data_IF_007047108326
#
_entry.id   IF_007047108326
#
_cell.length_a   1.000
_cell.length_b   1.000
_cell.length_c   1.000
_cell.angle_alpha   90.00
_cell.angle_beta   90.00
_cell.angle_gamma   90.00
#
_symmetry.space_group_name_H-M   'P 1'
#
loop_
_entity.id
_entity.type
_entity.pdbx_description
1 polymer ?
#
# COMPACT_ATOMS: atom_id res chain seq x y z
N UNK A 1 -7.69 3.49 38.34
CA UNK A 1 -7.54 3.15 36.34
C UNK A 1 -6.44 2.25 36.12
N UNK A 2 -6.57 1.14 35.14
CA UNK A 2 -5.66 0.21 34.31
C UNK A 2 -5.33 0.58 33.03
N UNK A 3 -4.04 1.44 32.46
CA UNK A 3 -3.27 1.09 31.39
C UNK A 3 -3.35 0.10 30.15
N UNK A 4 -3.95 -0.67 29.80
CA UNK A 4 -3.91 -1.86 29.19
C UNK A 4 -2.74 -1.43 28.07
N UNK A 5 -2.14 -1.88 27.13
CA UNK A 5 -1.49 -2.28 26.35
C UNK A 5 -1.32 -3.12 25.43
N UNK A 6 -1.04 -3.34 24.33
CA UNK A 6 -1.28 -4.51 23.16
C UNK A 6 -0.45 -3.83 21.94
N UNK A 7 -0.02 -4.85 20.84
CA UNK A 7 0.75 -4.27 19.86
C UNK A 7 0.45 -5.31 18.77
N UNK A 8 0.07 -5.00 17.31
CA UNK A 8 0.41 -5.43 15.94
C UNK A 8 1.34 -5.12 15.28
N UNK A 9 1.54 -5.70 14.01
CA UNK A 9 2.40 -5.15 13.14
C UNK A 9 3.94 -5.92 13.41
N UNK A 10 3.87 -7.07 14.22
CA UNK A 10 5.05 -7.53 14.55
C UNK A 10 6.02 -8.25 13.21
N UNK A 11 5.41 -9.25 12.98
CA UNK A 11 4.93 -10.38 12.25
C UNK A 11 5.48 -9.92 10.22
N UNK A 12 5.03 -9.34 10.05
CA UNK A 12 4.53 -8.59 8.44
C UNK A 12 5.43 -8.21 7.96
N UNK A 13 5.81 -8.42 6.73
CA UNK A 13 6.86 -8.03 5.99
C UNK A 13 6.85 -6.46 5.53
N UNK A 14 6.21 -6.13 5.42
CA UNK A 14 5.71 -4.18 5.02
C UNK A 14 4.53 -3.64 6.11
N UNK A 15 4.99 -2.32 5.74
CA UNK A 15 3.79 -1.45 6.87
C UNK A 15 5.00 -1.33 8.24
N UNK A 16 4.08 -0.70 9.12
CA UNK A 16 4.27 -0.18 10.40
C UNK A 16 4.19 -0.98 11.80
N UNK A 17 5.17 -1.04 12.72
CA UNK A 17 4.24 -1.37 13.75
C UNK A 17 3.49 -0.45 14.41
N UNK A 18 2.44 -0.85 15.03
CA UNK A 18 1.56 -0.15 16.01
C UNK A 18 1.01 -0.69 17.13
N UNK A 19 1.18 0.30 18.63
CA UNK A 19 0.79 -0.18 19.87
C UNK A 19 -0.29 0.60 19.93
N UNK A 20 -1.54 -0.07 21.10
CA UNK A 20 -2.61 0.86 21.33
C UNK A 20 -2.28 0.73 23.44
N UNK A 21 -2.43 1.93 23.50
CA UNK A 21 -2.95 1.86 24.94
C UNK A 21 -4.10 2.67 25.01
N UNK A 22 -4.67 2.14 26.06
CA UNK A 22 -6.34 2.51 26.28
C UNK A 22 -6.30 2.48 27.84
N UNK A 23 -7.20 3.48 28.89
CA UNK A 23 -7.80 3.80 30.01
C UNK A 23 -8.93 3.64 29.31
N UNK A 24 -10.37 2.21 29.85
CA UNK A 24 -11.57 2.63 30.00
C UNK A 24 -11.88 3.66 30.62
N UNK A 25 -11.73 3.38 32.12
CA UNK A 25 -12.19 4.03 33.25
C UNK A 25 -13.34 3.30 33.63
N UNK A 26 -14.90 3.89 33.36
CA UNK A 26 -16.16 3.36 33.70
C UNK A 26 -16.69 3.08 32.50
N UNK A 27 -15.85 2.58 31.92
CA UNK A 27 -16.88 2.53 30.18
C UNK A 27 -16.92 0.94 30.29
N UNK A 28 -18.38 0.28 29.99
CA UNK A 28 -18.39 -1.05 30.02
C UNK A 28 -18.71 -1.34 28.69
N UNK A 29 -17.50 -1.51 27.66
CA UNK A 29 -18.03 -2.18 26.11
C UNK A 29 -17.79 -3.32 26.11
N UNK A 30 -19.52 -4.05 26.22
CA UNK A 30 -19.57 -5.21 25.98
C UNK A 30 -18.67 -6.02 24.50
N UNK A 31 -18.34 -7.76 24.38
CA UNK A 31 -17.85 -8.37 23.51
C UNK A 31 -16.01 -7.90 23.74
N UNK A 32 -15.51 -7.32 23.83
CA UNK A 32 -14.05 -7.07 23.94
C UNK A 32 -13.17 -7.93 24.37
N UNK A 33 -12.20 -8.76 23.39
CA UNK A 33 -11.78 -9.84 23.31
C UNK A 33 -10.71 -9.85 22.29
N UNK A 34 -9.73 -11.06 22.43
CA UNK A 34 -8.61 -10.67 21.26
C UNK A 34 -8.95 -10.37 19.59
N UNK A 35 -8.49 -9.50 19.33
CA UNK A 35 -8.72 -8.49 18.24
C UNK A 35 -8.44 -9.79 17.05
N UNK A 36 -7.85 -10.50 16.93
CA UNK A 36 -7.93 -11.91 15.96
C UNK A 36 -9.30 -12.56 16.30
N UNK A 37 -9.68 -12.66 16.88
CA UNK A 37 -10.92 -13.72 17.37
C UNK A 37 -12.16 -13.12 16.94
N UNK A 38 -12.20 -11.48 16.03
CA UNK A 38 -13.41 -10.58 15.98
C UNK A 38 -13.23 -10.75 14.24
N UNK A 39 -14.28 -11.08 13.61
CA UNK A 39 -14.32 -10.06 12.37
C UNK A 39 -14.00 -8.44 12.42
N UNK A 40 -13.63 -8.43 10.99
CA UNK A 40 -13.44 -6.70 10.68
C UNK A 40 -14.62 -5.94 10.95
N UNK A 41 -16.00 -6.46 10.67
CA UNK A 41 -16.99 -5.71 11.38
C UNK A 41 -17.32 -5.13 12.40
N UNK A 42 -16.51 -6.34 13.48
CA UNK A 42 -17.25 -6.02 14.78
C UNK A 42 -16.09 -5.24 15.27
N UNK A 43 -14.59 -5.23 14.42
CA UNK A 43 -13.87 -4.25 15.55
C UNK A 43 -13.95 -3.12 15.01
N UNK A 44 -14.31 -2.81 13.60
CA UNK A 44 -14.69 -1.43 13.34
C UNK A 44 -15.95 -0.84 14.31
N UNK A 45 -16.34 -1.72 14.67
CA UNK A 45 -17.68 -1.43 15.30
C UNK A 45 -17.39 -0.90 17.17
N UNK A 46 -15.94 -1.65 17.45
CA UNK A 46 -15.89 -1.82 18.77
C UNK A 46 -14.73 -0.95 18.80
N UNK A 47 -14.27 -0.18 17.99
CA UNK A 47 -13.24 0.74 17.61
C UNK A 47 -14.09 1.84 17.80
N UNK A 48 -14.87 2.21 17.37
CA UNK A 48 -15.76 3.57 17.61
C UNK A 48 -16.41 3.60 18.98
N UNK A 49 -16.78 2.23 19.51
CA UNK A 49 -17.25 2.46 20.75
C UNK A 49 -16.17 2.94 21.80
N UNK A 50 -15.12 1.80 21.93
CA UNK A 50 -13.82 2.18 22.75
C UNK A 50 -13.18 3.99 22.35
N UNK A 51 -12.96 4.35 21.22
CA UNK A 51 -12.51 5.94 20.76
C UNK A 51 -13.60 6.82 21.49
N UNK A 52 -15.28 6.54 21.24
CA UNK A 52 -16.08 7.10 22.09
C UNK A 52 -16.20 7.51 24.14
N UNK A 53 -16.15 5.50 24.44
CA UNK A 53 -16.32 6.00 26.29
C UNK A 53 -15.11 5.51 26.22
N UNK A 54 -14.24 5.19 25.92
CA UNK A 54 -13.16 5.49 26.91
C UNK A 54 -12.71 6.48 27.57
N UNK A 55 -12.22 6.67 28.89
CA UNK A 55 -11.35 7.98 29.28
C UNK A 55 -9.92 8.05 29.00
N UNK A 56 -9.32 7.64 28.27
CA UNK A 56 -8.30 8.00 27.21
C UNK A 56 -7.64 6.82 26.10
N UNK A 57 -7.39 6.99 25.34
CA UNK A 57 -6.20 5.78 24.83
C UNK A 57 -4.94 7.21 23.56
N UNK A 58 -4.32 5.45 23.35
CA UNK A 58 -3.17 6.61 22.30
C UNK A 58 -2.84 5.25 21.79
N UNK A 59 -2.33 5.96 20.66
CA UNK A 59 -1.67 4.99 19.10
C UNK A 59 0.02 5.53 19.11
N UNK A 60 0.90 4.51 19.81
CA UNK A 60 2.55 4.51 19.00
C UNK A 60 2.54 3.43 17.79
N UNK A 61 2.94 4.63 16.69
CA UNK A 61 3.63 3.92 15.49
C UNK A 61 5.44 4.14 14.75
N UNK A 62 5.79 3.29 14.82
CA UNK A 62 6.85 3.11 14.37
C UNK A 62 6.78 2.06 12.72
N UNK A 63 7.35 3.32 11.90
CA UNK A 63 7.57 3.13 10.46
C UNK A 63 8.44 1.70 9.48
N UNK A 64 8.37 1.50 9.01
CA UNK A 64 9.27 0.47 8.29
C UNK A 64 10.87 0.29 8.58
N UNK A 65 11.19 2.02 7.70
CA UNK A 65 12.22 2.32 7.43
C UNK A 65 12.99 3.07 9.02
N UNK A 66 12.32 3.50 10.09
CA UNK A 66 12.76 3.43 11.60
C UNK A 66 12.50 2.27 11.99
N UNK A 67 12.17 1.03 11.63
CA UNK A 67 12.35 0.08 12.55
C UNK A 67 13.30 -0.95 12.27
N UNK A 68 13.77 -0.62 10.56
CA UNK A 68 14.89 -1.34 9.93
C UNK A 68 16.13 -0.58 10.70
N UNK A 69 16.10 0.57 11.28
CA UNK A 69 17.44 1.46 11.80
C UNK A 69 17.60 0.71 13.41
N UNK A 70 16.23 0.88 14.08
CA UNK A 70 16.19 0.47 15.52
C UNK A 70 16.21 -1.17 15.72
N UNK A 71 16.05 -1.78 15.14
CA UNK A 71 15.49 -3.57 14.86
C UNK A 71 13.86 -3.48 15.56
N UNK A 72 13.60 -4.59 16.27
CA UNK A 72 12.34 -5.26 16.47
C UNK A 72 12.16 -5.01 17.87
N UNK A 73 13.24 -5.09 19.11
CA UNK A 73 12.67 -4.49 20.54
C UNK A 73 12.44 -3.40 20.30
N UNK A 74 13.62 -2.70 20.17
CA UNK A 74 13.81 -1.09 20.20
C UNK A 74 12.33 -0.23 19.44
N UNK A 75 12.04 -0.94 18.38
CA UNK A 75 10.89 -0.45 17.99
C UNK A 75 9.65 -0.62 19.01
N UNK A 76 9.60 -1.94 19.62
CA UNK A 76 8.27 -1.98 20.69
C UNK A 76 8.80 -1.06 21.59
N UNK A 77 9.52 -0.77 22.24
CA UNK A 77 9.62 0.04 23.37
C UNK A 77 9.43 1.63 22.39
N UNK A 78 9.99 2.17 21.73
CA UNK A 78 9.19 3.69 20.99
C UNK A 78 8.24 3.24 20.71
N UNK A 79 7.79 2.50 20.20
CA UNK A 79 5.82 2.57 19.89
C UNK A 79 5.51 2.65 21.65
N UNK A 80 5.81 1.68 22.56
CA UNK A 80 4.97 1.71 23.39
C UNK A 80 4.96 2.91 24.33
N UNK A 81 6.38 3.63 24.17
CA UNK A 81 6.40 4.96 24.97
C UNK A 81 5.65 6.08 24.23
N UNK A 82 5.28 6.16 22.50
CA UNK A 82 4.76 6.92 22.46
C UNK A 82 3.43 6.82 22.39
N UNK A 83 2.55 5.22 22.43
CA UNK A 83 1.49 5.15 22.58
C UNK A 83 0.82 5.57 23.88
N UNK A 84 1.89 5.46 25.43
CA UNK A 84 1.65 6.14 26.34
C UNK A 84 1.76 7.26 27.01
N UNK A 85 2.12 7.98 26.01
CA UNK A 85 2.32 9.66 26.21
C UNK A 85 1.82 10.36 25.50
N UNK A 86 0.43 9.44 24.33
CA UNK A 86 -0.41 9.93 24.06
C UNK A 86 -1.84 9.92 24.62
N UNK A 87 -1.65 8.71 25.96
CA UNK A 87 -2.69 9.03 26.35
C UNK A 87 -2.48 10.14 28.18
N UNK A 88 -3.34 11.30 28.08
CA UNK A 88 -3.64 11.83 29.26
C UNK A 88 -4.47 12.03 30.13
N UNK A 89 -5.34 10.69 30.49
CA UNK A 89 -5.80 10.27 31.32
C UNK A 89 -5.23 9.61 32.64
N UNK A 90 -5.67 9.75 33.74
CA UNK A 90 -4.79 9.14 34.75
C UNK A 90 -5.18 8.06 34.77
N UNK A 91 -3.69 6.81 35.46
CA UNK A 91 -3.99 5.42 35.87
C UNK A 91 -2.87 5.45 36.93
N UNK A 92 -3.38 3.76 37.27
CA UNK A 92 -2.31 3.48 38.55
C UNK A 92 -1.55 2.44 38.01
N UNK A 93 -2.07 1.59 37.11
CA UNK A 93 -1.15 0.72 36.83
C UNK A 93 -1.22 0.33 35.28
N UNK A 94 -0.05 -0.33 34.94
CA UNK A 94 0.79 -0.19 33.36
C UNK A 94 -0.11 -2.01 33.07
N UNK A 95 -0.52 -2.55 32.22
CA UNK A 95 -0.68 -3.87 32.35
C UNK A 95 -0.60 -4.10 30.43
N UNK A 96 0.55 -4.66 30.28
CA UNK A 96 1.09 -5.19 28.87
C UNK A 96 1.06 -6.43 28.56
N UNK A 97 -0.21 -6.58 27.45
CA UNK A 97 0.16 -7.91 26.71
C UNK A 97 1.48 -8.66 26.45
N UNK A 98 2.01 -10.09 27.02
CA UNK A 98 2.84 -10.66 26.78
C UNK A 98 4.00 -10.69 28.52
N UNK A 99 5.43 -11.02 27.76
CA UNK A 99 6.01 -11.15 28.94
C UNK A 99 7.14 -10.34 28.72
N UNK A 100 6.87 -8.86 28.12
CA UNK A 100 8.18 -8.15 28.04
C UNK A 100 7.75 -6.59 28.07
N UNK A 101 8.36 -6.01 29.63
CA UNK A 101 8.55 -4.42 29.72
C UNK A 101 8.77 -3.52 28.85
N UNK A 102 8.13 -3.15 28.10
CA UNK A 102 8.75 -2.22 27.08
C UNK A 102 9.52 -0.73 27.85
N UNK A 103 8.26 -0.70 29.08
CA UNK A 103 8.84 0.66 29.49
C UNK A 103 9.55 0.59 30.49
N UNK A 104 10.42 -0.50 30.70
CA UNK A 104 11.39 -0.64 31.95
C UNK A 104 12.56 0.77 32.24
N UNK A 105 12.95 1.23 30.88
CA UNK A 105 14.17 2.17 30.72
C UNK A 105 13.39 3.50 31.47
N UNK A 106 12.30 3.43 31.39
CA UNK A 106 10.89 4.69 31.75
C UNK A 106 11.01 4.88 33.59
N UNK A 107 10.78 6.47 33.74
CA UNK A 107 9.89 6.22 35.20
C UNK A 107 8.51 5.64 34.74
N UNK A 108 8.41 5.24 34.05
CA UNK A 108 6.81 4.45 34.27
C UNK A 108 6.98 2.53 34.61
N UNK A 109 8.31 2.48 34.27
CA UNK A 109 8.59 0.84 33.99
C UNK A 109 8.23 0.06 35.00
N UNK A 110 8.18 0.82 36.44
CA UNK A 110 7.88 0.64 37.99
C UNK A 110 6.93 0.03 38.00
N UNK A 111 5.33 0.78 37.17
CA UNK A 111 4.09 0.43 37.89
C UNK A 111 3.61 -0.76 36.44
N UNK A 112 4.50 -1.26 35.78
CA UNK A 112 3.94 -2.41 34.68
C UNK A 112 4.31 -3.71 34.85
N UNK A 113 3.24 -4.31 35.07
CA UNK A 113 2.58 -6.02 34.66
C UNK A 113 2.53 -6.28 33.45
N UNK A 114 3.73 -7.45 33.55
CA UNK A 114 3.10 -8.32 31.93
C UNK A 114 2.45 -9.36 32.27
N UNK A 115 1.46 -9.52 31.49
CA UNK A 115 0.62 -10.68 31.58
C UNK A 115 0.47 -11.50 30.47
N UNK A 116 0.80 -12.72 29.70
CA UNK A 116 0.16 -13.50 28.78
C UNK A 116 -0.90 -13.72 28.77
N UNK A 117 -1.31 -13.14 27.04
CA UNK A 117 -3.02 -13.26 26.88
C UNK A 117 -3.60 -12.44 27.44
N UNK A 118 -2.66 -11.26 28.44
CA UNK A 118 -4.13 -10.10 28.70
C UNK A 118 -4.83 -10.04 27.84
N UNK A 119 -4.96 -9.82 26.61
CA UNK A 119 -5.66 -9.24 25.61
C UNK A 119 -7.15 -10.47 25.69
N UNK A 120 -6.99 -10.98 26.80
CA UNK A 120 -8.32 -12.10 26.58
C UNK A 120 -9.28 -11.90 27.97
N UNK A 121 -8.08 -11.03 28.99
CA UNK A 121 -8.90 -11.15 30.59
C UNK A 121 -8.43 -9.99 30.88
N UNK A 122 -8.05 -8.98 30.32
CA UNK A 122 -8.20 -7.59 30.89
C UNK A 122 -8.95 -6.33 29.67
N UNK A 123 -9.39 -5.73 29.94
CA UNK A 123 -10.42 -5.15 28.66
C UNK A 123 -9.95 -4.02 28.28
N UNK A 124 -9.28 -3.50 29.23
CA UNK A 124 -8.30 -2.21 28.28
C UNK A 124 -7.45 -3.14 27.54
N UNK A 125 -6.35 -4.37 27.98
CA UNK A 125 -6.01 -4.51 27.15
C UNK A 125 -6.52 -5.15 25.85
N UNK A 126 -7.52 -5.51 25.79
CA UNK A 126 -8.50 -6.28 24.68
C UNK A 126 -8.74 -4.71 23.48
N UNK A 127 -9.47 -4.03 24.62
CA UNK A 127 -9.57 -2.63 23.85
C UNK A 127 -8.46 -2.20 22.93
N UNK A 128 -6.60 -1.93 23.63
CA UNK A 128 -5.55 -1.49 23.13
C UNK A 128 -5.37 -2.32 21.86
N UNK A 129 -5.73 -3.51 22.23
CA UNK A 129 -5.41 -4.34 20.94
C UNK A 129 -6.72 -4.46 19.14
N UNK A 130 -7.36 -4.18 19.67
CA UNK A 130 -8.51 -3.77 18.87
C UNK A 130 -8.23 -2.59 17.84
N UNK A 131 -7.78 -1.15 18.46
CA UNK A 131 -7.75 0.10 18.10
C UNK A 131 -6.63 0.25 17.22
N UNK A 132 -5.32 -0.58 17.58
CA UNK A 132 -4.04 -1.07 17.50
C UNK A 132 -4.25 -1.61 15.98
N UNK A 133 -5.24 -2.96 15.77
CA UNK A 133 -5.64 -3.90 15.05
C UNK A 133 -6.47 -2.75 13.79
N UNK A 134 -7.08 -1.78 13.99
CA UNK A 134 -8.20 -1.33 13.26
C UNK A 134 -7.03 -0.22 12.37
N UNK A 135 -6.55 0.74 13.53
CA UNK A 135 -5.92 1.72 12.96
C UNK A 135 -4.87 1.16 11.67
N UNK A 136 -3.68 0.28 12.24
CA UNK A 136 -2.94 -0.12 11.19
C UNK A 136 -3.44 -0.93 10.04
N UNK A 137 -4.38 -1.42 10.02
CA UNK A 137 -4.66 -2.53 8.88
C UNK A 137 -5.94 -1.34 8.09
N UNK A 138 -6.30 -0.17 8.15
CA UNK A 138 -6.73 0.94 7.79
C UNK A 138 -5.63 1.64 6.89
N UNK A 139 -4.68 1.15 7.83
CA UNK A 139 -3.05 2.63 6.76
C UNK A 139 -2.78 1.76 5.81
N UNK A 140 -2.33 0.48 6.15
CA UNK A 140 -2.54 -0.64 5.17
C UNK A 140 -3.32 -0.67 3.72
N UNK A 141 -4.42 -0.51 4.06
CA UNK A 141 -5.38 -0.24 2.52
C UNK A 141 -5.18 1.22 2.61
N UNK A 142 -5.38 1.95 2.71
CA UNK A 142 -4.80 3.04 2.09
C UNK A 142 -3.78 3.07 1.47
N UNK A 143 -2.55 2.74 1.75
CA UNK A 143 -1.38 2.46 1.14
C UNK A 143 -1.84 1.32 -0.51
N UNK A 144 -2.62 0.82 -0.66
CA UNK A 144 -3.19 0.38 -2.35
C UNK A 144 -3.17 1.13 -3.24
N UNK A 145 -3.38 2.24 -2.77
CA UNK A 145 -3.77 3.76 -4.11
C UNK A 145 -1.97 3.90 -4.52
N UNK A 146 -1.32 3.92 -3.84
CA UNK A 146 0.29 4.42 -3.81
C UNK A 146 0.99 3.12 -4.13
N UNK A 147 0.59 2.33 -3.46
CA UNK A 147 1.12 0.74 -4.22
C UNK A 147 0.45 -0.09 -4.75
N UNK A 148 -0.22 -0.20 -6.05
CA UNK A 148 -0.92 -0.81 -6.68
C UNK A 148 -0.48 -2.18 -6.84
N UNK A 149 -1.25 -3.94 -7.10
CA UNK A 149 -0.76 -4.86 -7.62
C UNK A 149 -0.03 -5.48 -6.34
N UNK A 150 0.19 -4.68 -4.80
CA UNK A 150 0.66 -5.59 -3.60
C UNK A 150 -0.49 -6.63 -2.99
N UNK A 151 -1.53 -5.50 -3.16
CA UNK A 151 -2.95 -6.87 -2.44
C UNK A 151 -2.64 -6.46 -0.86
N UNK A 152 -1.92 -4.93 -0.23
CA UNK A 152 -2.07 -4.79 1.02
C UNK A 152 -3.39 -4.63 1.97
N UNK A 153 -4.61 -4.56 0.91
CA UNK A 153 -5.99 -4.82 1.31
C UNK A 153 -6.46 -6.12 2.15
N UNK A 154 -5.34 -7.06 1.54
CA UNK A 154 -6.05 -8.47 1.72
C UNK A 154 -5.37 -8.97 2.85
N UNK A 155 -4.15 -8.50 2.88
CA UNK A 155 -3.00 -9.59 3.71
C UNK A 155 -2.40 -8.35 4.68
N UNK A 156 -2.26 -7.14 4.30
CA UNK A 156 -1.94 -6.24 5.54
C UNK A 156 -0.42 -5.99 5.64
N UNK A 157 0.46 -6.41 4.63
CA UNK A 157 1.58 -6.56 4.74
C UNK A 157 2.70 -7.90 5.04
N UNK A 158 1.23 -9.19 5.32
CA UNK A 158 2.12 -10.40 6.07
C UNK A 158 2.98 -10.74 4.62
N UNK A 159 3.42 -11.83 4.37
CA UNK A 159 3.89 -12.73 3.58
C UNK A 159 3.72 -13.63 2.82
N UNK A 160 2.19 -13.44 2.38
CA UNK A 160 1.10 -14.74 1.91
C UNK A 160 2.51 -14.78 0.00
N UNK A 161 1.43 -15.83 0.00
CA UNK A 161 1.90 -16.21 -1.55
C UNK A 161 1.56 -15.10 -2.63
N UNK A 162 0.77 -14.19 -2.55
CA UNK A 162 0.32 -13.26 -3.03
C UNK A 162 1.54 -12.10 -3.06
N UNK A 163 1.52 -11.74 -2.16
CA UNK A 163 2.20 -10.89 -1.15
C UNK A 163 4.19 -11.02 -1.85
N UNK A 164 4.55 -12.43 -1.92
CA UNK A 164 5.58 -12.67 -2.47
C UNK A 164 5.50 -12.42 -4.00
N UNK A 165 4.87 -13.06 -4.32
CA UNK A 165 4.69 -13.15 -6.11
C UNK A 165 4.47 -11.31 -6.33
N UNK A 166 3.84 -10.84 -5.66
CA UNK A 166 4.15 -9.02 -6.07
C UNK A 166 5.67 -8.33 -5.80
N UNK A 167 6.48 -8.78 -5.13
CA UNK A 167 7.54 -8.59 -4.87
C UNK A 167 8.22 -9.14 -5.55
N UNK A 168 8.34 -10.51 -6.00
CA UNK A 168 9.00 -10.93 -7.30
C UNK A 168 8.67 -10.24 -8.66
N UNK A 169 7.64 -9.52 -8.83
CA UNK A 169 7.43 -8.87 -10.08
C UNK A 169 7.03 -7.19 -10.24
N UNK A 170 7.11 -6.38 -9.26
CA UNK A 170 6.89 -5.32 -9.13
C UNK A 170 8.08 -4.72 -8.11
N UNK A 171 9.33 -5.69 -7.12
CA UNK A 171 10.05 -5.39 -6.57
C UNK A 171 9.55 -5.02 -4.68
N UNK A 172 10.73 -3.89 -3.52
CA UNK A 172 10.11 -4.01 -3.05
C UNK A 172 9.50 -2.68 -2.84
N UNK A 173 8.98 -1.63 -1.89
CA UNK A 173 8.74 -0.69 -1.95
C UNK A 173 8.80 0.06 -0.23
N UNK A 174 9.12 1.28 0.07
CA UNK A 174 9.60 1.96 1.02
C UNK A 174 8.43 1.10 2.24
N UNK A 175 7.76 1.10 2.03
CA UNK A 175 6.89 0.22 3.44
C UNK A 175 7.60 -1.56 3.69
N UNK A 176 8.48 -2.15 3.02
CA UNK A 176 8.99 -3.05 3.25
C UNK A 176 10.44 -3.16 4.44
N UNK A 177 10.21 -4.38 5.03
CA UNK A 177 10.99 -4.06 6.38
C UNK A 177 12.28 -4.63 5.60
N UNK A 178 13.48 -3.81 5.30
CA UNK A 178 14.58 -4.71 4.27
C UNK A 178 15.67 -5.70 5.90
N UNK A 179 15.77 -4.99 6.97
CA UNK A 179 15.83 -5.85 7.94
C UNK A 179 15.08 -7.53 8.44
N UNK A 180 13.66 -7.17 7.69
CA UNK A 180 13.42 -8.80 8.00
C UNK A 180 14.04 -9.68 7.03
N UNK A 181 14.36 -11.17 7.67
CA UNK A 181 14.81 -11.92 7.06
C UNK A 181 14.46 -12.47 5.11
N UNK A 182 12.92 -12.90 5.09
CA UNK A 182 12.70 -12.77 3.56
C UNK A 182 12.78 -11.49 2.83
N UNK A 183 12.85 -10.14 3.06
CA UNK A 183 13.14 -9.05 2.25
C UNK A 183 14.55 -8.94 2.29
N UNK A 184 15.48 -8.93 3.63
CA UNK A 184 16.65 -9.13 3.39
C UNK A 184 17.44 -10.08 2.07
N UNK A 185 16.78 -11.19 2.36
CA UNK A 185 17.23 -12.28 1.31
C UNK A 185 17.08 -11.48 -0.02
N UNK A 186 16.03 -11.20 -0.60
CA UNK A 186 15.55 -10.57 -1.61
C UNK A 186 16.59 -9.16 -2.39
N UNK A 187 16.87 -8.33 -0.82
CA UNK A 187 17.80 -7.28 -1.16
C UNK A 187 19.03 -8.09 -1.75
N UNK A 188 19.63 -8.84 -0.70
CA UNK A 188 20.79 -9.28 -1.16
C UNK A 188 20.99 -9.96 -2.17
N UNK A 189 20.03 -11.00 -2.80
CA UNK A 189 19.85 -11.37 -4.01
C UNK A 189 20.03 -10.09 -5.04
N UNK A 190 19.78 -9.28 -4.80
CA UNK A 190 19.89 -8.00 -6.04
C UNK A 190 21.19 -7.47 -5.75
N UNK A 191 21.78 -6.95 -4.43
CA UNK A 191 22.99 -7.02 -4.47
C UNK A 191 24.30 -7.70 -4.68
N UNK A 192 24.38 -8.57 -4.26
CA UNK A 192 25.17 -9.94 -5.14
C UNK A 192 25.02 -10.47 -6.50
N UNK A 193 23.94 -9.96 -7.01
CA UNK A 193 23.97 -10.12 -8.67
C UNK A 193 25.11 -8.84 -9.41
N UNK A 194 26.24 -9.66 -10.06
CA UNK A 194 26.94 -8.65 -10.59
C UNK A 194 26.12 -7.57 -11.45
N UNK A 195 26.49 -6.69 -11.11
CA UNK A 195 25.86 -5.34 -11.92
C UNK A 195 25.24 -6.15 -13.23
N UNK A 196 23.97 -6.37 -13.46
CA UNK A 196 23.69 -7.03 -15.08
C UNK A 196 24.46 -6.38 -16.11
N UNK A 197 25.25 -7.10 -16.90
CA UNK A 197 26.02 -7.02 -17.86
C UNK A 197 24.83 -6.66 -18.73
N UNK A 198 24.47 -5.59 -18.56
CA UNK A 198 23.19 -5.26 -19.95
C UNK A 198 23.01 -5.87 -20.66
N UNK A 199 21.44 -7.21 -19.92
CA UNK A 199 20.89 -7.72 -21.45
C UNK A 199 20.34 -6.54 -21.99
N UNK A 200 20.70 -6.09 -23.29
CA UNK A 200 19.53 -5.08 -23.97
C UNK A 200 18.46 -5.51 -23.41
N UNK A 201 17.37 -4.86 -23.15
CA UNK A 201 16.23 -5.36 -22.40
C UNK A 201 15.68 -5.77 -23.77
N UNK A 202 14.43 -6.92 -23.66
CA UNK A 202 13.79 -7.65 -25.00
C UNK A 202 13.06 -6.44 -25.33
N UNK A 203 12.37 -6.67 -26.27
CA UNK A 203 11.74 -5.87 -27.27
C UNK A 203 10.40 -5.27 -26.44
N UNK A 204 9.62 -6.94 -25.61
CA UNK A 204 8.89 -6.30 -24.36
C UNK A 204 9.14 -5.71 -23.59
N UNK A 205 10.19 -5.92 -22.96
CA UNK A 205 9.95 -4.94 -21.95
C UNK A 205 10.72 -3.30 -22.13
N UNK A 206 11.20 -3.37 -23.12
CA UNK A 206 11.15 -1.68 -23.59
C UNK A 206 9.70 -1.25 -23.78
N UNK A 207 8.48 -2.47 -24.52
CA UNK A 207 7.42 -1.76 -24.35
C UNK A 207 6.45 -1.53 -23.26
N UNK A 208 6.82 -2.70 -22.10
CA UNK A 208 5.88 -2.54 -21.02
C UNK A 208 6.17 -1.23 -20.38
N UNK A 209 7.98 -0.75 -20.11
CA UNK A 209 8.59 0.68 -19.83
C UNK A 209 7.99 2.28 -20.17
N UNK A 210 7.97 1.98 -21.60
CA UNK A 210 7.34 2.93 -22.29
C UNK A 210 5.95 3.28 -22.03
N UNK A 211 5.06 2.40 -22.04
CA UNK A 211 3.69 2.42 -21.76
C UNK A 211 3.27 2.56 -20.54
N UNK A 212 3.98 2.31 -19.55
CA UNK A 212 4.36 2.77 -18.31
C UNK A 212 4.74 4.41 -17.54
N UNK A 213 5.41 4.75 -18.95
CA UNK A 213 5.81 6.25 -18.62
C UNK A 213 4.91 6.84 -18.99
N UNK A 214 3.95 6.32 -20.34
CA UNK A 214 2.92 6.95 -21.07
C UNK A 214 1.94 7.02 -19.84
N UNK A 215 1.24 6.30 -19.23
CA UNK A 215 0.19 5.94 -17.94
C UNK A 215 0.95 7.24 -16.91
N UNK A 216 1.42 7.26 -16.41
CA UNK A 216 2.82 8.25 -15.33
C UNK A 216 2.45 10.02 -15.96
N UNK A 217 2.64 10.33 -17.66
CA UNK A 217 1.88 11.39 -17.58
C UNK A 217 1.20 11.50 -18.28
N UNK A 218 -0.09 10.39 -18.73
CA UNK A 218 -1.80 10.73 -18.73
C UNK A 218 -2.07 10.88 -17.62
N UNK A 219 -1.76 10.33 -16.44
CA UNK A 219 -2.10 10.84 -15.03
C UNK A 219 -2.20 12.13 -14.50
N UNK A 220 -0.43 12.75 -15.05
CA UNK A 220 0.05 13.97 -14.64
C UNK A 220 -0.50 15.00 -15.75
N UNK A 221 -1.29 15.06 -16.82
CA UNK A 221 -2.33 15.90 -17.43
C UNK A 221 -3.92 15.81 -16.93
N UNK A 222 -4.10 14.86 -15.83
CA UNK A 222 -5.60 14.69 -15.26
C UNK A 222 -6.23 13.65 -15.78
N UNK A 223 -5.91 12.64 -16.72
CA UNK A 223 -6.86 11.39 -17.54
C UNK A 223 -6.45 10.36 -15.87
N UNK A 224 -7.41 10.15 -16.07
CA UNK A 224 -8.14 8.25 -15.88
C UNK A 224 -8.09 7.69 -16.18
N UNK A 225 -6.61 6.64 -16.32
CA UNK A 225 -6.55 5.70 -16.81
C UNK A 225 -7.52 4.25 -16.68
N UNK A 226 -8.27 3.73 -17.45
CA UNK A 226 -9.53 2.86 -17.54
C UNK A 226 -8.63 1.84 -17.47
N UNK A 227 -8.24 1.38 -19.35
CA UNK A 227 -7.63 0.23 -19.17
C UNK A 227 -6.91 0.36 -19.89
N UNK A 228 -5.58 -0.77 -19.71
CA UNK A 228 -4.21 -0.89 -20.54
C UNK A 228 -3.93 -2.31 -21.02
N UNK A 229 -2.95 -2.28 -22.26
CA UNK A 229 -3.09 -3.74 -23.14
C UNK A 229 -4.65 -4.08 -23.66
N UNK A 230 -5.44 -3.53 -23.68
CA UNK A 230 -6.94 -3.90 -24.31
C UNK A 230 -6.52 -4.65 -25.57
N UNK A 231 -7.10 -5.63 -26.17
CA UNK A 231 -6.95 -6.56 -26.91
C UNK A 231 -7.92 -7.52 -27.43
N UNK A 232 -8.35 -6.69 -28.47
CA UNK A 232 -9.28 -8.24 -29.07
C UNK A 232 -8.44 -9.13 -29.88
N UNK A 233 -9.44 -10.06 -30.53
CA UNK A 233 -8.65 -10.54 -32.54
C UNK A 233 -8.56 -10.01 -33.28
N UNK A 234 -8.87 -8.60 -33.31
CA UNK A 234 -8.59 -7.87 -34.48
C UNK A 234 -7.98 -6.35 -34.32
N UNK A 235 -7.95 -6.00 -33.16
CA UNK A 235 -7.03 -4.56 -32.53
C UNK A 235 -6.75 -4.92 -31.70
N UNK A 236 -5.49 -3.80 -30.65
CA UNK A 236 -5.26 -3.51 -29.60
C UNK A 236 -4.93 -2.19 -29.43
N UNK A 237 -5.16 -1.81 -28.58
CA UNK A 237 -4.65 -0.14 -27.58
C UNK A 237 -3.80 -0.07 -26.39
N UNK A 238 -2.98 0.39 -26.18
CA UNK A 238 -2.05 0.61 -25.38
C UNK A 238 -2.13 1.21 -24.29
N UNK A 239 -3.60 2.01 -24.22
CA UNK A 239 -3.88 2.58 -23.30
C UNK A 239 -5.23 3.23 -23.58
N UNK A 240 -6.47 3.03 -22.70
CA UNK A 240 -7.68 3.86 -22.47
C UNK A 240 -7.78 4.73 -21.17
N UNK A 241 -8.13 6.11 -21.76
CA UNK A 241 -8.24 6.63 -20.55
C UNK A 241 -9.11 7.65 -20.53
N UNK A 242 -10.34 8.37 -19.40
CA UNK A 242 -10.94 9.27 -19.34
C UNK A 242 -10.43 10.75 -18.90
N UNK A 243 -10.74 11.95 -19.64
CA UNK A 243 -10.49 12.89 -19.18
C UNK A 243 -11.19 13.93 -19.81
N UNK A 244 -11.99 14.83 -18.77
CA UNK A 244 -13.41 15.94 -19.41
C UNK A 244 -14.61 15.17 -19.80
N UNK A 245 -15.03 14.02 -19.66
CA UNK A 245 -16.26 13.00 -20.20
C UNK A 245 -15.77 12.52 -21.63
N UNK A 246 -14.67 12.98 -22.12
CA UNK A 246 -13.63 12.36 -23.21
C UNK A 246 -12.76 11.00 -23.11
N UNK A 247 -13.10 9.98 -23.82
CA UNK A 247 -12.50 8.69 -23.86
C UNK A 247 -10.90 8.80 -25.05
N UNK A 248 -9.99 8.59 -24.31
CA UNK A 248 -8.91 8.91 -24.97
C UNK A 248 -8.54 7.38 -25.62
N UNK A 249 -7.91 6.91 -26.76
CA UNK A 249 -7.56 5.80 -26.95
C UNK A 249 -5.55 6.07 -27.86
N UNK A 250 -5.38 5.42 -26.90
CA UNK A 250 -3.76 6.16 -27.02
C UNK A 250 -2.91 4.69 -27.40
N UNK A 251 -2.02 5.29 -28.45
CA UNK A 251 -1.20 4.64 -29.04
C UNK A 251 0.34 4.87 -28.46
N UNK A 252 1.36 3.97 -27.71
CA UNK A 252 2.57 4.50 -27.01
C UNK A 252 3.49 3.46 -28.29
N UNK A 253 4.69 5.14 -28.44
CA UNK A 253 5.73 4.40 -29.43
C UNK A 253 6.97 4.98 -28.79
N UNK A 254 7.71 3.70 -28.15
CA UNK A 254 8.81 3.88 -27.87
C UNK A 254 9.88 3.84 -28.96
N UNK A 255 11.14 5.13 -29.00
CA UNK A 255 12.12 4.57 -29.41
C UNK A 255 13.49 5.29 -29.03
N UNK A 256 14.61 4.17 -29.04
CA UNK A 256 15.64 4.46 -28.78
C UNK A 256 16.35 5.55 -28.89
N UNK A 257 16.82 5.81 -30.14
CA UNK A 257 17.44 6.94 -30.78
C UNK A 257 16.59 8.10 -31.92
N UNK A 258 16.88 9.33 -31.70
CA UNK A 258 16.59 10.74 -32.48
C UNK A 258 16.64 10.55 -33.90
N UNK A 259 17.29 8.98 -34.18
CA UNK A 259 17.93 9.26 -36.06
C UNK A 259 16.73 8.79 -36.69
N UNK A 260 15.40 8.65 -36.65
CA UNK A 260 14.40 8.49 -37.67
C UNK A 260 13.19 9.25 -37.82
N UNK A 261 13.45 10.50 -37.69
CA UNK A 261 12.06 11.22 -37.87
C UNK A 261 11.02 11.53 -36.60
N UNK A 262 10.63 12.22 -36.52
CA UNK A 262 9.60 12.31 -35.27
C UNK A 262 8.65 10.63 -34.77
N UNK A 263 8.18 10.40 -33.72
CA UNK A 263 7.51 9.40 -33.27
C UNK A 263 5.86 9.59 -34.30
N UNK A 264 5.60 10.42 -34.65
CA UNK A 264 4.10 10.77 -35.02
C UNK A 264 4.77 9.81 -36.36
N UNK A 265 5.49 10.20 -37.33
CA UNK A 265 5.66 9.85 -39.14
C UNK A 265 5.47 8.49 -38.47
N UNK A 266 5.46 7.45 -37.65
CA UNK A 266 5.65 6.44 -37.69
C UNK A 266 3.64 5.37 -37.59
N UNK A 267 2.90 6.22 -37.76
CA UNK A 267 1.60 6.55 -37.77
C UNK A 267 0.78 5.98 -39.02
N UNK A 268 0.70 5.01 -39.58
CA UNK A 268 0.64 4.95 -40.69
C UNK A 268 -1.17 5.17 -41.10
N UNK A 269 -1.48 5.08 -42.27
CA UNK A 269 -3.23 5.55 -42.26
C UNK A 269 -3.89 4.28 -42.14
N UNK A 270 -3.08 3.12 -41.86
CA UNK A 270 -3.64 1.62 -41.53
C UNK A 270 -3.92 1.60 -40.03
N UNK A 271 -2.92 1.96 -39.44
CA UNK A 271 -2.95 1.89 -37.68
C UNK A 271 -4.21 3.04 -37.07
N UNK A 272 -4.26 4.16 -38.10
CA UNK A 272 -5.64 5.07 -37.59
C UNK A 272 -6.48 4.56 -37.50
N UNK A 273 -6.72 3.91 -38.67
CA UNK A 273 -8.40 2.88 -39.03
C UNK A 273 -8.27 1.66 -38.08
N UNK A 274 -7.17 1.05 -37.68
CA UNK A 274 -7.39 0.34 -36.29
C UNK A 274 -7.78 0.45 -35.52
N UNK A 275 -7.11 1.81 -35.34
CA UNK A 275 -7.30 2.25 -33.61
C UNK A 275 -8.82 2.96 -33.39
N UNK A 276 -9.20 3.39 -34.81
CA UNK A 276 -10.72 4.00 -34.96
C UNK A 276 -11.65 3.12 -34.75
N UNK A 277 -11.32 1.82 -35.31
CA UNK A 277 -12.24 0.98 -35.18
C UNK A 277 -12.33 0.46 -34.09
N UNK A 278 -10.98 0.10 -33.13
CA UNK A 278 -10.95 -0.10 -31.69
C UNK A 278 -11.94 0.90 -30.80
N UNK A 279 -11.89 2.25 -31.20
CA UNK A 279 -12.42 2.58 -30.53
C UNK A 279 -13.84 2.74 -30.24
N UNK A 280 -14.53 2.45 -31.97
CA UNK A 280 -16.22 2.30 -32.35
C UNK A 280 -16.24 0.83 -31.59
N UNK A 281 -15.69 0.10 -31.43
CA UNK A 281 -15.56 -1.61 -30.77
C UNK A 281 -15.88 -1.30 -29.63
N UNK A 282 -14.96 -0.83 -28.70
CA UNK A 282 -15.21 -0.73 -26.73
C UNK A 282 -16.04 0.23 -26.85
N UNK A 283 -16.28 1.42 -27.40
CA UNK A 283 -17.61 2.30 -27.24
C UNK A 283 -18.64 1.32 -27.04
N UNK A 284 -19.14 0.13 -28.32
CA UNK A 284 -20.40 -0.47 -28.62
C UNK A 284 -20.11 -1.84 -27.27
N UNK A 285 -19.23 -2.49 -26.86
CA UNK A 285 -19.19 -3.51 -26.18
C UNK A 285 -19.06 -2.84 -24.80
N UNK A 286 -19.01 -1.63 -24.19
CA UNK A 286 -19.20 -0.99 -22.86
C UNK A 286 -20.24 0.26 -22.65
N UNK A 287 -21.91 -0.02 -23.06
CA UNK A 287 -22.42 1.13 -23.98
C UNK A 287 -23.51 2.17 -22.55
N UNK A 288 -22.42 1.71 -21.04
CA UNK A 288 -22.92 2.82 -20.17
C UNK A 288 -21.78 3.33 -20.30
N UNK A 289 -20.83 3.72 -20.98
CA UNK A 289 -19.91 4.75 -20.83
C UNK A 289 -20.33 5.64 -22.21
N UNK A 290 -21.28 6.35 -21.62
CA UNK A 290 -21.68 7.46 -22.70
C UNK A 290 -20.06 8.67 -22.78
N UNK A 291 -18.94 8.30 -23.92
CA UNK A 291 -18.45 9.92 -23.68
C UNK A 291 -18.28 9.50 -25.13
N UNK A 292 -17.35 11.38 -25.73
CA UNK A 292 -16.71 11.23 -26.71
C UNK A 292 -15.59 10.72 -26.75
N UNK A 293 -15.32 10.54 -28.24
CA UNK A 293 -13.77 9.45 -28.56
C UNK A 293 -12.94 10.45 -28.92
N UNK A 294 -11.69 10.21 -28.78
CA UNK A 294 -10.57 10.50 -29.49
C UNK A 294 -9.54 9.89 -29.36
N UNK A 295 -8.36 10.02 -30.59
CA UNK A 295 -7.24 9.34 -30.88
C UNK A 295 -5.71 9.61 -30.59
N UNK A 296 -4.89 8.90 -29.75
CA UNK A 296 -3.49 10.25 -28.94
C UNK A 296 -2.80 9.28 -29.65
N UNK A 297 -1.37 9.58 -29.43
CA UNK A 297 -0.17 8.90 -29.58
C UNK A 297 0.54 10.08 -29.29
N UNK A 298 1.23 9.00 -28.16
CA UNK A 298 2.87 9.32 -27.30
C UNK A 298 3.79 8.75 -27.74
N UNK A 299 4.21 9.69 -28.22
CA UNK A 299 6.13 9.24 -28.68
C UNK A 299 6.68 9.24 -27.18
N UNK A 300 7.80 8.63 -27.55
CA UNK A 300 9.12 8.32 -26.38
C UNK A 300 10.29 8.09 -26.87
N UNK A 301 10.98 9.22 -26.93
CA UNK A 301 12.72 8.70 -27.74
C UNK A 301 13.71 9.60 -26.05
N UNK A 302 13.95 8.32 -25.70
CA UNK A 302 14.87 8.34 -24.67
C UNK A 302 14.27 8.88 -23.45
N UNK A 303 14.56 10.41 -22.75
CA UNK A 303 13.82 11.41 -21.99
C UNK A 303 12.75 12.22 -22.30
N UNK A 304 12.67 11.93 -23.79
CA UNK A 304 11.65 13.28 -23.85
C UNK A 304 10.31 12.63 -24.76
N UNK A 305 9.36 12.72 -24.11
CA UNK A 305 8.05 12.44 -24.21
C UNK A 305 7.00 14.04 -24.91
N UNK A 306 6.12 13.18 -26.15
CA UNK A 306 5.57 14.08 -26.97
C UNK A 306 4.33 13.33 -26.85
N UNK A 307 3.49 14.40 -27.11
CA UNK A 307 1.53 13.82 -26.79
C UNK A 307 1.46 14.44 -27.98
N UNK A 308 0.05 13.82 -28.98
CA UNK A 308 -0.19 14.32 -30.17
C UNK A 308 -1.88 13.76 -30.09
N UNK A 309 -2.86 14.37 -29.89
CA UNK A 309 -4.59 14.20 -30.29
C UNK A 309 -4.36 14.31 -31.77
N UNK A 310 -4.91 13.17 -32.65
CA UNK A 310 -4.83 12.76 -34.07
C UNK A 310 -6.94 13.42 -33.68
N UNK A 311 -7.02 13.90 -34.98
CA UNK A 311 -8.90 14.25 -35.64
C UNK A 311 -9.17 13.15 -36.48
#
# INVERSE_FOLDING_TARGET
MILGIDEVGRGPWAGPLVVGAVVLGEAAIEGLTDSKKLSAKRRDQLDILIREQAAGYGLGWVHAEELDKLGLAESLSVATIRAVEAVHTPYNEIIIDGTINFLKETSKGKYVTTLAKADLLIPSVSAASIIAKVARDAFMTEQVVQYPGYGFEKHVGYGTAFHRNAIDTLGITPLHRTSFAPIAKIVNAQLQQPAPRARLPTTKQIGDSGEQRATLFLESLGHMVVERNWKTKWCEIDIISLFADTLYFVEVKYRKNSNGGSGFEAITKTKLKQMTFAAEYYQAAHPKVIADSKIAVISITGEKLEYLELE
#
